data_IF_462586657288
#
_entry.id   IF_462586657288
#
_cell.length_a   1.000
_cell.length_b   1.000
_cell.length_c   1.000
_cell.angle_alpha   90.00
_cell.angle_beta   90.00
_cell.angle_gamma   90.00
#
_symmetry.space_group_name_H-M   'P 1'
#
loop_
_entity.id
_entity.type
_entity.pdbx_description
1 polymer ?
#
# COMPACT_ATOMS: atom_id res chain seq x y z
N UNK A 1 -23.90 29.02 -55.49
CA UNK A 1 -23.06 27.68 -55.93
C UNK A 1 -23.96 26.57 -54.84
N UNK A 2 -24.18 25.25 -55.11
CA UNK A 2 -24.73 24.49 -54.12
C UNK A 2 -24.32 24.09 -52.67
N UNK A 3 -24.85 24.38 -51.85
CA UNK A 3 -24.18 23.77 -50.64
C UNK A 3 -23.13 22.49 -50.93
N UNK A 4 -22.32 22.24 -50.79
CA UNK A 4 -21.11 21.54 -50.74
C UNK A 4 -21.28 20.73 -49.19
N UNK A 5 -22.22 19.32 -49.61
CA UNK A 5 -22.72 18.72 -48.57
C UNK A 5 -21.15 18.45 -47.50
N UNK A 6 -21.76 19.27 -46.46
CA UNK A 6 -20.39 19.19 -45.72
C UNK A 6 -20.41 17.44 -44.97
N UNK A 7 -19.46 16.76 -44.81
CA UNK A 7 -18.84 15.50 -44.32
C UNK A 7 -19.95 15.55 -43.06
N UNK A 8 -20.45 14.35 -42.32
CA UNK A 8 -20.81 14.44 -41.37
C UNK A 8 -19.55 13.58 -40.47
N UNK A 9 -19.29 13.12 -39.35
CA UNK A 9 -18.38 12.09 -38.74
C UNK A 9 -18.56 10.78 -38.96
N UNK A 10 -19.80 10.25 -39.20
CA UNK A 10 -20.63 9.27 -39.22
C UNK A 10 -20.21 8.85 -40.96
N UNK A 11 -19.99 9.78 -41.69
CA UNK A 11 -19.55 9.28 -43.61
C UNK A 11 -18.01 8.86 -43.38
N UNK A 12 -17.21 9.08 -42.17
CA UNK A 12 -15.57 8.66 -42.31
C UNK A 12 -15.28 8.25 -40.98
N UNK A 13 -16.40 7.77 -39.79
CA UNK A 13 -16.10 6.69 -38.94
C UNK A 13 -15.27 5.80 -39.59
N UNK A 14 -15.32 4.76 -40.36
CA UNK A 14 -14.17 3.71 -40.90
C UNK A 14 -13.09 4.40 -41.01
N UNK A 15 -12.67 5.28 -41.42
CA UNK A 15 -11.61 5.68 -42.06
C UNK A 15 -10.60 6.11 -40.67
N UNK A 16 -11.49 6.92 -39.51
CA UNK A 16 -10.91 7.04 -38.30
C UNK A 16 -10.93 6.18 -37.82
N UNK A 17 -11.62 4.84 -37.68
CA UNK A 17 -10.95 3.59 -36.92
C UNK A 17 -10.13 2.79 -37.47
N UNK A 18 -9.94 2.94 -38.47
CA UNK A 18 -8.45 2.43 -39.13
C UNK A 18 -7.53 3.04 -39.02
N UNK A 19 -7.17 4.62 -38.81
CA UNK A 19 -6.04 5.43 -38.18
C UNK A 19 -6.03 4.98 -37.08
N UNK A 20 -6.96 4.55 -36.23
CA UNK A 20 -6.92 4.30 -34.36
C UNK A 20 -6.15 2.96 -34.60
N UNK A 21 -6.86 2.21 -35.52
CA UNK A 21 -6.04 0.81 -35.04
C UNK A 21 -4.81 0.51 -35.76
N UNK A 22 -4.36 1.27 -36.65
CA UNK A 22 -2.60 1.28 -36.98
C UNK A 22 -1.69 1.77 -35.80
N UNK A 23 -2.35 2.12 -34.75
CA UNK A 23 -1.55 2.58 -33.60
C UNK A 23 -1.80 1.01 -32.47
N UNK A 24 -2.49 0.60 -32.97
CA UNK A 24 -2.48 -0.99 -31.56
C UNK A 24 -1.11 -1.46 -31.12
N UNK A 25 -0.58 -1.77 -32.02
CA UNK A 25 1.01 -2.54 -31.86
C UNK A 25 1.90 -1.70 -31.15
N UNK A 26 1.54 -0.12 -31.48
CA UNK A 26 2.34 1.31 -30.81
C UNK A 26 1.93 1.63 -29.29
N UNK A 27 0.67 1.01 -28.45
CA UNK A 27 0.48 1.16 -27.55
C UNK A 27 1.06 0.04 -26.51
N UNK A 28 1.23 0.55 -25.47
CA UNK A 28 2.50 -0.07 -24.60
C UNK A 28 2.17 0.15 -23.54
N UNK A 29 1.26 0.56 -22.64
CA UNK A 29 1.00 0.94 -21.51
C UNK A 29 0.57 -0.26 -21.07
N UNK A 30 0.79 -1.20 -20.76
CA UNK A 30 -0.03 -2.45 -20.13
C UNK A 30 0.33 -2.23 -18.38
N UNK A 31 0.94 -1.29 -17.98
CA UNK A 31 0.93 -1.23 -16.67
C UNK A 31 -0.32 -0.56 -15.83
N UNK A 32 -1.18 -0.23 -16.71
CA UNK A 32 -2.64 0.15 -16.27
C UNK A 32 -3.45 -0.88 -17.10
N UNK A 33 -3.81 -1.81 -15.72
CA UNK A 33 -4.41 -2.83 -16.16
C UNK A 33 -6.28 -2.62 -16.21
N UNK A 34 -6.27 -1.07 -15.83
CA UNK A 34 -8.19 -0.68 -16.42
C UNK A 34 -8.11 0.43 -17.88
N UNK A 35 -7.24 0.40 -18.41
CA UNK A 35 -6.94 1.26 -19.45
C UNK A 35 -5.95 0.51 -20.74
N UNK A 36 -6.93 0.09 -21.52
CA UNK A 36 -6.97 -0.99 -22.52
C UNK A 36 -6.93 0.18 -24.15
N UNK A 37 -6.59 -0.88 -24.87
CA UNK A 37 -6.71 -0.21 -26.27
C UNK A 37 -7.61 0.39 -27.00
N UNK A 38 -9.13 -0.34 -26.29
CA UNK A 38 -10.11 -0.06 -26.94
C UNK A 38 -10.72 1.38 -26.42
N UNK A 39 -10.63 1.09 -24.40
CA UNK A 39 -10.75 2.34 -23.88
C UNK A 39 -10.28 3.37 -24.59
N UNK A 40 -8.72 3.83 -24.78
CA UNK A 40 -7.94 4.92 -25.16
C UNK A 40 -8.51 4.78 -26.69
N UNK A 41 -9.07 3.76 -27.65
CA UNK A 41 -9.62 4.27 -28.96
C UNK A 41 -10.95 5.40 -28.97
N UNK A 42 -11.58 5.19 -27.61
CA UNK A 42 -13.09 5.65 -27.84
C UNK A 42 -12.68 6.84 -27.46
N UNK A 43 -11.82 7.18 -26.05
CA UNK A 43 -11.54 8.69 -25.92
C UNK A 43 -11.20 9.06 -26.99
N UNK A 44 -10.18 8.98 -28.22
CA UNK A 44 -10.09 9.31 -28.99
C UNK A 44 -11.10 9.88 -30.21
N UNK A 45 -11.68 8.64 -30.43
CA UNK A 45 -13.07 8.90 -30.98
C UNK A 45 -14.28 9.92 -30.60
N UNK A 46 -14.38 10.20 -29.30
CA UNK A 46 -14.95 11.20 -28.73
C UNK A 46 -14.27 12.38 -28.95
N UNK A 47 -12.98 12.78 -28.92
CA UNK A 47 -12.05 14.32 -29.10
C UNK A 47 -12.52 14.53 -30.46
N UNK A 48 -12.16 13.50 -31.30
CA UNK A 48 -11.82 13.83 -32.74
C UNK A 48 -13.95 14.39 -33.04
N UNK A 49 -14.85 13.66 -32.47
CA UNK A 49 -16.18 14.17 -33.06
C UNK A 49 -16.39 15.24 -32.03
N UNK A 50 -15.79 15.97 -30.67
CA UNK A 50 -15.65 17.57 -30.14
C UNK A 50 -14.83 18.26 -31.35
N UNK A 51 -13.90 17.83 -32.10
CA UNK A 51 -12.87 18.79 -33.19
C UNK A 51 -13.29 18.92 -34.62
N UNK A 52 -14.38 18.17 -34.76
CA UNK A 52 -15.00 17.73 -36.37
C UNK A 52 -15.09 18.86 -36.97
N UNK A 53 -16.06 20.15 -36.19
CA UNK A 53 -15.49 21.25 -36.85
C UNK A 53 -14.43 22.15 -37.30
N UNK A 54 -13.10 21.58 -36.95
CA UNK A 54 -12.06 22.02 -36.78
C UNK A 54 -11.28 21.64 -37.76
N UNK A 55 -11.90 20.59 -38.50
CA UNK A 55 -11.41 20.16 -39.91
C UNK A 55 -11.96 20.96 -41.19
N UNK A 56 -10.78 21.50 -41.97
CA UNK A 56 -10.93 21.78 -43.34
C UNK A 56 -11.15 21.16 -44.23
N UNK A 57 -12.49 20.53 -44.32
CA UNK A 57 -13.16 19.64 -45.42
C UNK A 57 -12.52 19.70 -46.69
N UNK A 58 -12.12 20.75 -47.20
CA UNK A 58 -11.30 20.70 -48.80
C UNK A 58 -9.74 19.99 -48.98
N UNK A 59 -9.46 19.42 -47.27
CA UNK A 59 -8.17 18.98 -46.86
C UNK A 59 -8.67 17.23 -46.77
N UNK A 60 -7.57 16.40 -47.45
CA UNK A 60 -7.59 15.28 -46.82
C UNK A 60 -7.88 15.09 -45.57
N UNK A 61 -8.49 13.67 -44.83
CA UNK A 61 -9.03 13.72 -43.24
C UNK A 61 -7.82 13.56 -42.82
N UNK A 62 -7.37 12.13 -43.49
CA UNK A 62 -6.36 11.16 -42.62
C UNK A 62 -5.08 11.73 -42.13
N UNK A 63 -4.56 13.24 -42.55
CA UNK A 63 -3.08 13.93 -42.18
C UNK A 63 -4.08 14.32 -40.74
N UNK A 64 -5.03 15.17 -41.04
CA UNK A 64 -5.48 16.08 -39.54
C UNK A 64 -6.19 14.83 -38.27
N UNK A 65 -6.96 13.97 -38.94
CA UNK A 65 -7.23 12.48 -37.94
C UNK A 65 -5.59 11.89 -37.34
N UNK A 66 -4.45 11.96 -37.91
CA UNK A 66 -3.42 11.40 -37.33
C UNK A 66 -2.64 12.24 -36.76
N UNK A 67 -2.71 13.64 -36.39
CA UNK A 67 -2.34 14.84 -35.89
C UNK A 67 -2.80 14.84 -34.27
N UNK A 68 -4.34 14.40 -34.57
CA UNK A 68 -4.88 14.54 -33.17
C UNK A 68 -5.07 13.30 -32.38
N UNK A 69 -4.37 12.39 -33.24
CA UNK A 69 -4.46 10.42 -32.43
C UNK A 69 -3.57 10.91 -31.73
N UNK A 70 -2.49 11.10 -32.73
CA UNK A 70 -0.77 11.30 -32.05
C UNK A 70 -0.98 11.84 -30.75
N UNK A 71 -1.24 13.42 -31.03
CA UNK A 71 -1.45 14.36 -29.63
C UNK A 71 -2.31 13.35 -28.44
N UNK A 72 -3.35 12.88 -28.73
CA UNK A 72 -4.05 12.04 -27.67
C UNK A 72 -3.48 11.37 -27.18
N UNK A 73 -2.63 10.39 -27.64
CA UNK A 73 -1.78 9.23 -26.88
C UNK A 73 -0.78 9.78 -26.29
N UNK A 74 -0.29 10.75 -26.82
CA UNK A 74 1.34 11.20 -25.79
C UNK A 74 0.15 11.95 -24.57
N UNK A 75 -1.21 12.78 -24.64
CA UNK A 75 -1.44 13.26 -23.77
C UNK A 75 -2.14 11.90 -22.61
N UNK A 76 -2.67 11.07 -23.14
CA UNK A 76 -3.54 9.87 -22.38
C UNK A 76 -1.89 9.06 -21.71
N UNK A 77 -0.68 9.13 -22.31
CA UNK A 77 0.10 8.34 -21.51
C UNK A 77 0.75 9.83 -19.98
N UNK A 78 0.95 10.48 -21.17
CA UNK A 78 1.40 11.46 -20.00
C UNK A 78 0.65 11.78 -18.68
N UNK A 79 -0.42 11.46 -18.86
CA UNK A 79 -1.55 12.06 -18.00
C UNK A 79 -1.95 10.49 -16.73
N UNK A 80 -1.85 9.43 -17.31
CA UNK A 80 -2.03 8.26 -16.70
C UNK A 80 -0.94 7.88 -16.19
N UNK A 81 0.41 8.16 -16.90
CA UNK A 81 1.61 7.16 -16.20
C UNK A 81 2.81 8.23 -16.13
N UNK A 82 3.30 9.04 -17.41
CA UNK A 82 4.53 9.46 -17.47
C UNK A 82 4.67 10.92 -16.58
N UNK A 83 3.50 11.58 -15.80
CA UNK A 83 3.78 12.62 -14.84
C UNK A 83 3.69 12.23 -13.45
N UNK A 84 3.62 10.77 -13.05
CA UNK A 84 3.74 10.22 -12.37
C UNK A 84 4.90 8.97 -12.25
N UNK A 85 5.48 8.74 -13.04
CA UNK A 85 6.87 7.81 -13.17
C UNK A 85 7.95 8.13 -12.63
N UNK A 86 8.93 7.98 -12.26
CA UNK A 86 10.15 7.49 -11.14
C UNK A 86 10.79 8.57 -12.46
N UNK A 87 11.90 9.31 -12.25
CA UNK A 87 13.03 9.81 -12.99
C UNK A 87 13.99 8.67 -13.79
N UNK A 88 13.72 7.38 -13.13
CA UNK A 88 15.04 6.41 -13.17
C UNK A 88 13.96 6.16 -14.61
N UNK A 89 13.02 6.02 -14.78
CA UNK A 89 12.69 5.19 -16.16
C UNK A 89 13.15 5.95 -17.43
N UNK A 90 13.82 7.31 -17.29
CA UNK A 90 14.28 7.98 -18.52
C UNK A 90 15.46 8.26 -18.24
N UNK A 91 16.11 7.72 -17.33
CA UNK A 91 17.34 7.91 -16.99
C UNK A 91 18.84 7.44 -17.36
N UNK A 92 19.93 8.24 -17.41
CA UNK A 92 20.81 7.21 -18.08
C UNK A 92 21.61 6.66 -17.74
N UNK A 93 21.85 6.73 -16.10
CA UNK A 93 22.48 6.08 -14.98
C UNK A 93 21.35 4.37 -14.68
N UNK A 94 20.13 4.30 -14.91
CA UNK A 94 19.28 3.43 -15.17
C UNK A 94 20.05 1.90 -16.21
N UNK A 95 20.50 1.49 -14.94
CA UNK A 95 20.39 -0.20 -14.58
C UNK A 95 19.58 -1.21 -14.44
N UNK A 96 18.16 -0.82 -14.52
CA UNK A 96 16.88 -1.90 -14.73
C UNK A 96 16.91 -2.67 -15.93
N UNK A 97 17.23 -2.73 -16.74
CA UNK A 97 16.79 -3.21 -18.26
C UNK A 97 16.67 -5.06 -17.84
N UNK A 98 15.59 -5.10 -18.39
CA UNK A 98 14.64 -6.56 -18.58
C UNK A 98 15.41 -7.46 -17.68
N UNK A 99 14.99 -7.44 -16.70
CA UNK A 99 15.29 -8.89 -15.57
C UNK A 99 14.20 -10.05 -15.84
N UNK A 100 14.56 -10.90 -15.52
CA UNK A 100 14.16 -12.30 -15.21
C UNK A 100 12.96 -12.41 -14.11
N UNK A 101 11.96 -12.93 -13.74
CA UNK A 101 11.15 -13.49 -12.34
C UNK A 101 12.11 -13.22 -11.16
N UNK A 102 12.03 -12.69 -10.69
CA UNK A 102 12.99 -12.44 -8.94
C UNK A 102 14.06 -11.98 -9.33
N UNK A 103 14.73 -10.88 -9.76
CA UNK A 103 15.68 -9.78 -9.63
C UNK A 103 15.10 -8.53 -9.38
N UNK A 104 15.95 -7.63 -8.39
CA UNK A 104 15.73 -6.58 -8.02
C UNK A 104 15.41 -5.14 -8.94
N UNK A 105 14.61 -4.99 -9.05
CA UNK A 105 13.89 -4.18 -10.30
C UNK A 105 14.41 -2.67 -10.39
N UNK A 106 15.43 -2.18 -9.45
CA UNK A 106 15.51 -0.74 -9.37
C UNK A 106 17.18 -0.66 -9.25
N UNK A 107 18.04 -1.28 -10.31
CA UNK A 107 19.41 -1.19 -10.31
C UNK A 107 19.57 -0.06 -10.57
N UNK A 108 20.94 1.12 -9.93
CA UNK A 108 20.98 2.38 -10.55
C UNK A 108 23.05 2.27 -10.14
N UNK A 109 23.22 2.87 -11.69
CA UNK A 109 24.84 3.22 -11.70
C UNK A 109 25.33 4.14 -11.18
N UNK A 110 24.73 5.40 -10.67
CA UNK A 110 24.94 6.60 -9.34
C UNK A 110 24.88 6.76 -8.10
N UNK A 111 24.08 5.55 -7.72
CA UNK A 111 23.88 5.97 -6.04
C UNK A 111 25.28 4.57 -5.67
N UNK A 112 25.48 5.18 -4.15
CA UNK A 112 26.72 4.11 -3.83
C UNK A 112 26.12 2.52 -3.08
N UNK A 113 24.49 2.79 -3.00
CA UNK A 113 24.02 1.44 -2.50
C UNK A 113 24.10 0.73 -3.79
N UNK A 114 23.93 1.37 -5.19
CA UNK A 114 23.49 0.70 -6.42
C UNK A 114 21.70 0.64 -6.54
N UNK A 115 21.24 1.36 -5.45
CA UNK A 115 20.04 1.02 -5.62
C UNK A 115 18.99 2.64 -6.32
N UNK A 116 18.24 2.50 -6.65
CA UNK A 116 17.27 3.80 -7.07
C UNK A 116 16.93 4.05 -5.89
N UNK A 117 18.16 4.92 -5.28
CA UNK A 117 17.22 5.64 -3.60
C UNK A 117 17.69 6.56 -3.66
N UNK A 118 16.96 7.59 -2.39
CA UNK A 118 17.10 8.66 -2.41
C UNK A 118 18.25 9.38 -2.03
N UNK A 119 19.44 8.40 -2.25
CA UNK A 119 21.00 9.08 -2.28
C UNK A 119 21.04 9.84 -3.80
N UNK A 120 19.90 9.76 -4.70
CA UNK A 120 19.94 10.58 -5.89
C UNK A 120 19.13 11.53 -5.73
N UNK A 121 19.45 12.85 -5.95
CA UNK A 121 18.44 14.44 -5.75
C UNK A 121 16.99 13.90 -6.53
N UNK A 122 17.04 13.86 -7.71
CA UNK A 122 16.27 13.43 -8.42
C UNK A 122 15.07 12.50 -7.93
N UNK A 123 15.45 11.05 -7.42
CA UNK A 123 14.58 10.38 -7.30
C UNK A 123 14.28 10.43 -5.90
N UNK A 124 14.99 11.68 -4.69
CA UNK A 124 14.39 11.97 -3.42
C UNK A 124 13.23 12.96 -3.52
N UNK A 125 13.56 13.77 -4.94
CA UNK A 125 12.52 15.04 -4.74
C UNK A 125 11.17 13.87 -5.24
N UNK A 126 11.07 12.87 -6.15
CA UNK A 126 10.35 12.47 -6.74
C UNK A 126 9.45 11.43 -5.47
N UNK A 127 10.52 10.99 -4.69
CA UNK A 127 9.92 10.12 -3.43
C UNK A 127 9.03 11.31 -2.74
N UNK A 128 9.12 11.84 -1.96
CA UNK A 128 8.63 12.80 -1.74
C UNK A 128 7.24 13.24 -2.13
N UNK A 129 7.43 13.93 -3.16
CA UNK A 129 6.43 14.82 -4.03
C UNK A 129 4.78 13.62 -4.87
N UNK A 130 5.64 12.80 -5.78
CA UNK A 130 4.99 11.69 -6.40
C UNK A 130 4.68 10.56 -6.07
N UNK A 131 5.47 9.83 -5.48
CA UNK A 131 5.43 8.33 -4.93
C UNK A 131 3.94 7.95 -4.67
N UNK A 132 3.39 8.92 -3.60
CA UNK A 132 2.17 8.36 -3.28
C UNK A 132 1.64 8.07 -4.57
N UNK A 133 1.18 9.28 -5.33
CA UNK A 133 0.37 9.43 -6.49
C UNK A 133 0.60 8.15 -7.62
N UNK A 134 1.97 7.57 -7.30
CA UNK A 134 2.24 6.73 -8.57
C UNK A 134 1.62 5.71 -7.71
N UNK A 135 1.80 5.03 -6.49
CA UNK A 135 1.59 3.56 -5.84
C UNK A 135 0.16 3.99 -5.68
N UNK A 136 -0.66 4.45 -5.78
CA UNK A 136 -1.96 4.31 -6.22
C UNK A 136 -2.35 4.51 -7.16
N UNK A 137 -2.02 5.36 -8.17
CA UNK A 137 -1.85 4.97 -10.03
C UNK A 137 -1.40 3.66 -10.56
N UNK A 138 -0.37 3.08 -9.85
CA UNK A 138 -0.14 2.27 -10.80
C UNK A 138 0.11 0.76 -9.82
N UNK A 139 -1.00 -0.01 -9.17
CA UNK A 139 -1.06 -0.84 -8.32
C UNK A 139 -0.40 -2.23 -9.11
N UNK A 140 0.26 -2.95 -8.41
CA UNK A 140 1.11 -3.60 -8.57
C UNK A 140 -0.37 -5.17 -8.43
N UNK A 141 -0.16 -6.12 -9.62
CA UNK A 141 -1.29 -6.87 -9.57
C UNK A 141 -1.04 -7.66 -8.13
N UNK A 142 -1.80 -8.67 -8.24
CA UNK A 142 -1.56 -9.53 -6.75
C UNK A 142 -1.61 -11.21 -7.05
N UNK A 143 -1.72 -11.15 -8.50
CA UNK A 143 -1.39 -12.53 -8.88
C UNK A 143 -0.23 -12.64 -9.25
N UNK A 144 0.65 -11.36 -9.36
CA UNK A 144 2.31 -11.71 -10.41
C UNK A 144 2.98 -11.55 -8.73
N UNK A 145 2.42 -11.06 -7.56
CA UNK A 145 3.01 -10.72 -6.43
C UNK A 145 3.44 -11.59 -5.23
N UNK A 146 4.98 -11.92 -5.68
CA UNK A 146 5.36 -13.09 -4.48
C UNK A 146 5.23 -12.33 -3.17
N UNK A 147 4.49 -11.33 -2.71
CA UNK A 147 3.95 -11.51 -1.59
C UNK A 147 3.76 -12.08 -0.15
N UNK A 148 3.12 -13.35 -1.34
CA UNK A 148 2.90 -14.67 -0.70
C UNK A 148 3.99 -15.57 -0.36
N UNK A 149 5.07 -15.27 -0.50
CA UNK A 149 6.49 -15.69 0.16
C UNK A 149 6.28 -15.63 1.43
N UNK A 150 5.60 -16.83 1.97
CA UNK A 150 5.15 -17.56 3.36
C UNK A 150 6.16 -16.96 4.49
N UNK A 151 5.18 -16.63 5.41
CA UNK A 151 5.41 -16.11 6.75
C UNK A 151 6.10 -17.47 7.63
N UNK A 152 7.50 -17.52 7.67
CA UNK A 152 7.63 -18.99 8.44
C UNK A 152 6.77 -19.56 9.55
N UNK A 153 6.28 -20.33 9.93
CA UNK A 153 5.61 -20.84 10.89
C UNK A 153 6.66 -20.47 12.31
N UNK A 154 7.56 -19.96 11.76
CA UNK A 154 8.98 -20.09 12.89
C UNK A 154 8.43 -18.73 13.52
N UNK A 155 8.51 -17.99 12.62
CA UNK A 155 8.20 -15.97 12.91
C UNK A 155 6.91 -15.81 13.80
N UNK A 156 5.89 -17.10 13.98
CA UNK A 156 5.27 -16.78 14.52
C UNK A 156 5.29 -17.39 16.56
N UNK A 157 5.48 -16.18 17.23
CA UNK A 157 5.94 -16.16 18.86
C UNK A 157 4.96 -16.96 19.35
N UNK A 158 4.51 -18.34 19.92
CA UNK A 158 3.44 -18.67 21.14
C UNK A 158 3.37 -17.41 22.00
N UNK A 159 2.31 -16.67 22.07
CA UNK A 159 2.12 -15.69 22.84
C UNK A 159 1.45 -16.81 23.88
N UNK A 160 0.72 -17.70 24.04
CA UNK A 160 -0.04 -18.74 24.98
C UNK A 160 1.25 -19.59 25.89
N UNK A 161 2.07 -19.47 25.30
CA UNK A 161 3.65 -20.59 26.11
C UNK A 161 3.85 -19.46 26.34
N UNK A 162 4.20 -17.72 26.37
CA UNK A 162 5.24 -16.79 26.61
C UNK A 162 4.01 -16.56 28.12
N UNK A 163 2.60 -16.97 27.96
CA UNK A 163 1.75 -16.46 29.15
C UNK A 163 1.70 -17.42 30.07
N UNK A 164 1.96 -18.85 30.00
CA UNK A 164 1.98 -19.80 31.29
C UNK A 164 3.31 -20.08 31.16
N UNK A 165 4.95 -19.33 30.77
CA UNK A 165 5.91 -19.42 31.11
C UNK A 165 6.19 -18.04 31.82
N UNK A 166 5.64 -16.96 31.58
CA UNK A 166 5.20 -15.93 32.60
C UNK A 166 4.60 -16.24 34.17
N UNK A 167 3.43 -16.71 33.89
CA UNK A 167 2.79 -17.50 35.16
C UNK A 167 3.48 -18.17 36.02
N UNK A 168 4.72 -19.06 35.70
CA UNK A 168 5.43 -19.90 36.56
C UNK A 168 6.29 -19.08 37.13
N UNK A 169 7.55 -17.99 36.12
CA UNK A 169 7.90 -17.27 37.10
C UNK A 169 7.98 -16.21 38.05
N UNK A 170 6.47 -15.44 37.54
CA UNK A 170 6.11 -15.27 38.39
C UNK A 170 5.34 -15.56 39.98
N UNK A 171 5.09 -17.24 40.11
CA UNK A 171 5.65 -17.76 41.30
C UNK A 171 6.74 -17.84 41.81
N UNK A 172 7.65 -17.57 41.16
CA UNK A 172 8.91 -17.82 41.42
C UNK A 172 9.50 -16.38 42.78
N UNK A 173 8.97 -15.36 42.11
CA UNK A 173 9.40 -14.09 42.24
C UNK A 173 7.90 -14.02 43.56
N UNK A 174 7.03 -14.23 43.14
CA UNK A 174 6.01 -13.94 44.56
C UNK A 174 6.21 -14.56 46.09
N UNK A 175 5.83 -14.07 46.90
CA UNK A 175 5.13 -15.11 48.25
C UNK A 175 4.18 -15.72 47.73
N UNK A 176 3.80 -16.55 49.04
CA UNK A 176 2.48 -17.44 48.67
C UNK A 176 1.48 -16.25 48.70
N UNK A 177 0.67 -15.47 49.42
CA UNK A 177 0.04 -14.56 49.74
C UNK A 177 -0.11 -13.48 48.36
N UNK A 178 0.71 -13.44 47.82
CA UNK A 178 1.11 -12.41 46.78
C UNK A 178 0.62 -13.07 45.97
N UNK A 179 0.94 -14.47 45.81
CA UNK A 179 0.59 -15.56 44.63
C UNK A 179 -0.62 -15.83 44.42
N UNK A 180 -1.23 -15.70 45.23
CA UNK A 180 -2.94 -16.34 45.62
C UNK A 180 -3.40 -15.22 44.72
N UNK A 181 -3.34 -13.51 45.43
CA UNK A 181 -3.55 -12.79 45.01
C UNK A 181 -3.38 -12.27 43.20
N UNK A 182 -2.46 -12.77 43.23
CA UNK A 182 -1.89 -12.73 41.53
C UNK A 182 -2.69 -13.67 40.65
N UNK A 183 -2.82 -14.97 41.32
CA UNK A 183 -3.37 -15.83 40.49
C UNK A 183 -4.93 -15.51 40.05
N UNK A 184 -5.89 -15.00 41.44
CA UNK A 184 -7.42 -14.67 41.34
C UNK A 184 -7.35 -13.65 40.29
N UNK A 185 -6.34 -12.82 40.24
CA UNK A 185 -6.53 -10.99 39.44
C UNK A 185 -6.15 -12.00 37.62
N UNK A 186 -4.95 -12.76 37.55
CA UNK A 186 -4.50 -12.49 36.51
C UNK A 186 -4.52 -13.93 35.78
N UNK A 187 -4.90 -15.20 36.52
CA UNK A 187 -5.00 -16.46 36.07
C UNK A 187 -6.91 -16.88 35.79
N UNK A 188 -6.70 -16.84 36.95
CA UNK A 188 -8.84 -17.40 37.39
C UNK A 188 -9.74 -16.08 37.00
N UNK A 189 -8.97 -15.39 36.29
CA UNK A 189 -9.81 -13.90 36.22
C UNK A 189 -11.05 -13.32 37.09
N UNK A 190 -10.54 -13.53 38.28
CA UNK A 190 -11.50 -13.11 39.33
C UNK A 190 -12.10 -11.59 38.96
N UNK A 191 -13.52 -11.16 39.21
CA UNK A 191 -13.48 -9.23 39.51
C UNK A 191 -13.08 -8.99 40.39
N UNK A 192 -12.52 -7.92 40.79
CA UNK A 192 -11.42 -7.26 41.54
C UNK A 192 -12.61 -6.88 42.56
N UNK A 193 -13.71 -6.63 42.68
CA UNK A 193 -14.41 -6.38 43.93
C UNK A 193 -14.72 -7.48 44.47
N UNK A 194 -14.57 -8.70 44.21
CA UNK A 194 -14.85 -9.90 44.47
C UNK A 194 -13.71 -10.70 45.28
N UNK A 195 -12.54 -9.88 44.89
CA UNK A 195 -10.76 -10.35 44.95
C UNK A 195 -10.90 -9.49 45.78
N UNK A 196 -11.55 -8.11 46.38
CA UNK A 196 -11.35 -6.77 47.24
C UNK A 196 -12.51 -7.80 48.55
N UNK A 197 -13.57 -8.20 48.49
CA UNK A 197 -14.16 -8.62 49.30
C UNK A 197 -13.55 -9.88 50.38
N UNK A 198 -12.91 -10.94 49.29
CA UNK A 198 -12.22 -11.91 49.96
C UNK A 198 -10.79 -11.52 50.58
N UNK A 199 -10.41 -10.62 49.86
CA UNK A 199 -9.42 -9.53 50.70
C UNK A 199 -9.55 -9.03 51.99
N UNK A 200 -11.29 -9.06 52.46
CA UNK A 200 -11.44 -8.39 53.61
C UNK A 200 -11.18 -6.41 53.43
N UNK A 201 -10.79 -6.23 51.88
CA UNK A 201 -11.01 -4.21 51.78
C UNK A 201 -12.19 -3.83 52.09
N UNK A 202 -12.58 -2.97 52.81
CA UNK A 202 -13.59 -1.91 53.04
C UNK A 202 -13.37 -0.97 51.89
N UNK A 203 -14.66 -0.16 51.48
CA UNK A 203 -14.67 1.28 51.44
C UNK A 203 -15.51 2.28 52.42
N UNK A 204 -14.80 3.32 52.54
CA UNK A 204 -15.43 4.31 53.48
C UNK A 204 -16.14 5.32 52.71
N UNK A 205 -15.57 5.90 51.64
CA UNK A 205 -16.07 6.44 50.75
C UNK A 205 -17.11 6.43 49.69
N UNK A 206 -18.58 7.25 49.78
CA UNK A 206 -19.62 7.11 48.72
C UNK A 206 -19.05 6.62 47.40
N UNK A 207 -19.54 5.98 46.89
CA UNK A 207 -19.55 6.06 45.26
C UNK A 207 -18.23 5.11 44.51
N UNK A 208 -17.57 4.54 45.29
CA UNK A 208 -15.95 3.82 45.39
C UNK A 208 -15.99 2.58 46.06
N UNK A 209 -16.16 1.43 44.66
CA UNK A 209 -15.53 -0.11 44.67
C UNK A 209 -14.83 0.09 46.01
N UNK A 210 -15.08 -1.37 46.98
CA UNK A 210 -14.15 -1.86 48.07
C UNK A 210 -13.25 -2.28 47.44
N UNK A 211 -11.83 -1.40 48.40
CA UNK A 211 -10.71 -1.87 48.12
C UNK A 211 -10.07 -1.10 46.96
N UNK A 212 -10.37 -0.50 45.85
CA UNK A 212 -10.00 -0.05 44.45
C UNK A 212 -8.83 0.01 44.56
N UNK A 213 -8.18 1.36 45.16
CA UNK A 213 -6.88 1.68 45.72
C UNK A 213 -6.45 0.43 46.08
N UNK A 214 -6.04 -0.17 46.83
CA UNK A 214 -5.25 -1.47 46.68
C UNK A 214 -5.34 -2.62 45.98
N UNK A 215 -6.46 -2.70 45.48
CA UNK A 215 -5.96 -3.25 44.17
C UNK A 215 -5.46 -2.77 43.30
N UNK A 216 -5.42 -1.52 42.71
CA UNK A 216 -4.45 -0.86 41.93
C UNK A 216 -3.00 -0.96 42.17
N UNK A 217 -2.89 -0.58 43.76
CA UNK A 217 -1.59 -0.90 44.10
C UNK A 217 -0.72 -2.10 43.63
N UNK A 218 -1.70 -3.51 44.24
CA UNK A 218 -1.60 -4.64 44.00
C UNK A 218 -1.23 -4.79 42.55
N UNK A 219 -1.82 -4.45 41.75
CA UNK A 219 -1.38 -4.79 39.89
C UNK A 219 -0.63 -3.89 39.81
N UNK A 220 0.03 -2.85 40.17
CA UNK A 220 0.97 -1.93 39.72
C UNK A 220 2.17 -2.55 40.05
N UNK A 221 2.27 -3.25 41.73
CA UNK A 221 3.34 -3.91 42.19
C UNK A 221 3.74 -5.49 40.87
N UNK A 222 2.73 -6.01 40.68
CA UNK A 222 2.41 -7.28 39.93
C UNK A 222 2.86 -6.89 39.12
N UNK A 223 3.17 -5.23 38.15
CA UNK A 223 3.54 -4.97 37.07
C UNK A 223 4.64 -5.19 36.92
N UNK A 224 5.59 -4.11 37.99
CA UNK A 224 7.10 -4.13 38.29
C UNK A 224 7.84 -5.15 38.05
N UNK A 225 7.23 -6.63 38.85
CA UNK A 225 7.80 -7.46 38.59
C UNK A 225 7.50 -8.23 37.48
N UNK A 226 6.61 -8.47 36.79
CA UNK A 226 6.54 -8.66 35.35
C UNK A 226 7.11 -8.52 34.29
N UNK A 227 7.35 -7.19 34.47
CA UNK A 227 8.75 -5.89 34.01
C UNK A 227 9.90 -6.49 33.93
N UNK A 228 10.30 -6.76 35.33
CA UNK A 228 11.67 -6.90 35.47
C UNK A 228 11.96 -8.89 34.91
N UNK A 229 10.68 -9.38 35.39
CA UNK A 229 10.95 -11.16 34.62
C UNK A 229 11.21 -11.13 32.95
N UNK A 230 10.31 -10.40 32.32
CA UNK A 230 10.43 -9.64 30.61
C UNK A 230 12.36 -9.28 30.46
N UNK A 231 12.90 -8.78 30.95
CA UNK A 231 14.25 -8.41 30.98
C UNK A 231 15.06 -9.00 32.00
N UNK A 232 14.84 -9.94 32.83
CA UNK A 232 15.74 -10.52 33.32
C UNK A 232 16.00 -12.65 32.30
N UNK A 233 14.66 -12.65 31.79
CA UNK A 233 14.38 -13.81 30.98
C UNK A 233 13.77 -13.69 29.93
N UNK A 234 13.85 -14.59 28.46
CA UNK A 234 13.34 -14.67 27.46
C UNK A 234 12.11 -15.33 27.34
N UNK A 235 10.86 -15.07 27.84
CA UNK A 235 9.69 -15.69 28.07
C UNK A 235 8.62 -16.32 26.88
N UNK A 236 9.61 -16.19 25.78
CA UNK A 236 9.18 -16.73 24.53
C UNK A 236 9.45 -17.89 23.99
N UNK A 237 10.85 -18.49 24.45
CA UNK A 237 11.69 -19.82 23.94
C UNK A 237 12.23 -20.53 24.66
N UNK A 238 11.60 -20.19 26.32
CA UNK A 238 12.02 -21.18 27.48
C UNK A 238 11.07 -22.00 27.25
#
# INVERSE_FOLDING_TARGET
MPDNNKQTYEDKFEVIDNEIRKRYYKWHLHALAWLDFDDVSQIIRAHIYNKWDQWDQSRPIEPWVNKIISNQLKNILRNNYSNFARPCVSCKHNQSKEQAAGQVSNLCSLTSSGLQSDECPDYAKWYKTRKQAYDIKIPVSLETNDFDRHTSPEDHYKIDKAVNHMHLKMRQYLNDRHYIIYKMLFIDYIDEELVAKVLGYKSNEKGRKAGYKQIKNLKNFYKKIAKRICLETDIFFE
#
